data_IF_923397211546
#
_entry.id   IF_923397211546
#
_cell.length_a   1.000
_cell.length_b   1.000
_cell.length_c   1.000
_cell.angle_alpha   90.00
_cell.angle_beta   90.00
_cell.angle_gamma   90.00
#
_symmetry.space_group_name_H-M   'P 1'
#
loop_
_entity.id
_entity.type
_entity.pdbx_description
1 polymer ?
#
# COMPACT_ATOMS: atom_id res chain seq x y z
N UNK A 1 -1.17 7.60 -9.98
CA UNK A 1 -1.77 6.23 -10.05
C UNK A 1 -3.04 6.19 -9.05
N UNK A 2 -4.09 5.63 -9.38
CA UNK A 2 -5.24 5.22 -8.64
C UNK A 2 -5.48 4.28 -7.51
N UNK A 3 -5.33 4.41 -6.12
CA UNK A 3 -5.42 3.20 -5.34
C UNK A 3 -6.87 3.44 -4.99
N UNK A 4 -7.49 2.50 -5.10
CA UNK A 4 -9.45 1.58 -4.84
C UNK A 4 -9.15 2.33 -3.14
N UNK A 5 -10.45 2.80 -2.95
CA UNK A 5 -10.83 3.46 -1.85
C UNK A 5 -11.33 2.21 -0.68
N UNK A 6 -11.80 1.00 -1.23
CA UNK A 6 -12.00 -0.25 -0.42
C UNK A 6 -10.94 -1.27 -0.38
N UNK A 7 -9.40 -0.76 -0.60
CA UNK A 7 -8.39 -1.49 -0.34
C UNK A 7 -7.66 -0.64 0.47
N UNK A 8 -7.82 0.47 0.87
CA UNK A 8 -7.41 1.45 1.46
C UNK A 8 -7.95 1.10 3.28
N UNK A 9 -9.33 0.93 3.26
CA UNK A 9 -10.42 0.42 4.03
C UNK A 9 -9.63 -0.74 4.96
N UNK A 10 -9.81 -1.87 3.62
CA UNK A 10 -9.38 -3.62 4.22
C UNK A 10 -7.70 -3.05 4.77
N UNK A 11 -6.69 -2.56 4.17
CA UNK A 11 -5.66 -2.63 5.01
C UNK A 11 -4.90 -1.83 6.21
N UNK A 12 -6.40 -0.88 6.41
CA UNK A 12 -6.26 -0.08 7.76
C UNK A 12 -6.78 -1.31 8.69
N UNK A 13 -7.94 -1.80 8.30
CA UNK A 13 -8.65 -2.83 9.17
C UNK A 13 -7.39 -3.87 9.63
N UNK A 14 -6.73 -4.72 8.62
CA UNK A 14 -5.99 -5.76 8.93
C UNK A 14 -4.57 -4.98 9.63
N UNK A 15 -4.46 -3.62 9.44
CA UNK A 15 -3.52 -3.07 10.24
C UNK A 15 -3.62 -3.44 11.98
N UNK A 16 -5.29 -2.47 12.00
CA UNK A 16 -5.77 -2.82 13.36
C UNK A 16 -6.10 -3.57 14.29
N UNK A 17 -6.17 -5.11 13.05
CA UNK A 17 -5.98 -6.37 13.97
C UNK A 17 -4.63 -6.86 14.46
N UNK A 18 -3.45 -6.00 13.41
CA UNK A 18 -2.38 -6.88 13.72
C UNK A 18 -1.92 -5.70 15.24
N UNK A 19 -1.61 -4.89 15.25
CA UNK A 19 -1.70 -4.27 16.44
C UNK A 19 -1.16 -4.96 17.57
N UNK A 20 -2.75 -5.64 17.79
CA UNK A 20 -2.72 -6.53 19.00
C UNK A 20 -1.97 -7.82 19.20
N UNK A 21 -1.45 -8.35 17.58
CA UNK A 21 -1.32 -9.73 17.86
C UNK A 21 0.02 -9.97 17.34
N UNK A 22 0.64 -8.74 16.17
CA UNK A 22 2.11 -8.82 15.78
C UNK A 22 2.24 -7.33 15.53
N UNK A 23 2.54 -6.41 16.54
CA UNK A 23 3.12 -5.14 16.46
C UNK A 23 3.93 -4.96 15.11
N UNK A 24 4.93 -5.62 15.14
CA UNK A 24 6.03 -5.76 14.33
C UNK A 24 5.30 -5.28 12.95
N UNK A 25 4.45 -6.53 12.86
CA UNK A 25 4.31 -6.73 11.04
C UNK A 25 3.45 -5.93 10.86
N UNK A 26 2.02 -5.25 12.26
CA UNK A 26 1.12 -3.94 11.84
C UNK A 26 2.40 -2.70 11.19
N UNK A 27 3.67 -2.24 12.09
CA UNK A 27 4.37 -1.04 12.03
C UNK A 27 4.88 -1.29 10.56
N UNK A 28 5.40 -2.84 10.34
CA UNK A 28 6.05 -2.72 8.45
C UNK A 28 4.78 -2.99 7.63
N UNK A 29 3.33 -3.17 7.95
CA UNK A 29 2.47 -2.49 6.47
C UNK A 29 1.93 -1.77 6.87
N UNK A 30 2.02 -0.61 7.90
CA UNK A 30 1.73 1.21 7.74
C UNK A 30 2.67 1.69 7.05
N UNK A 31 4.04 1.47 7.21
CA UNK A 31 4.86 2.03 6.79
C UNK A 31 4.96 1.39 4.92
N UNK A 32 4.52 0.57 4.55
CA UNK A 32 4.78 0.32 3.05
C UNK A 32 3.11 0.63 2.64
N UNK A 33 1.91 0.30 3.09
CA UNK A 33 0.82 1.73 2.89
C UNK A 33 0.92 2.90 2.54
N UNK A 34 1.50 3.84 3.80
CA UNK A 34 2.41 5.03 3.50
C UNK A 34 3.09 5.53 2.37
N UNK A 35 4.00 4.20 1.99
CA UNK A 35 4.84 4.47 0.85
C UNK A 35 4.17 4.77 -0.32
N UNK A 36 3.07 3.34 -0.43
CA UNK A 36 2.31 3.78 -1.90
C UNK A 36 1.63 5.06 -2.07
N UNK A 37 0.61 5.65 -0.77
CA UNK A 37 -0.02 6.28 -1.00
C UNK A 37 0.62 7.44 -1.42
N UNK A 38 1.97 7.99 -0.89
CA UNK A 38 2.62 8.87 -1.24
C UNK A 38 3.38 8.57 -2.49
N UNK A 39 3.45 7.64 -3.37
CA UNK A 39 3.75 7.31 -4.93
C UNK A 39 2.65 7.48 -5.59
N UNK A 40 1.54 7.24 -5.20
CA UNK A 40 -0.13 7.61 -5.62
C UNK A 40 -0.21 8.78 -6.15
N UNK A 41 -0.15 9.52 -4.48
CA UNK A 41 -0.26 11.73 -4.68
C UNK A 41 0.77 12.01 -5.46
N UNK A 42 1.93 11.87 -5.27
CA UNK A 42 3.06 11.60 -6.28
C UNK A 42 2.54 11.79 -7.90
N UNK A 43 2.50 10.46 -8.19
CA UNK A 43 2.03 10.34 -9.43
C UNK A 43 0.50 10.95 -10.29
N UNK A 44 0.39 11.51 -9.46
CA UNK A 44 -1.32 12.32 -9.53
C UNK A 44 -0.47 13.94 -10.28
N UNK A 45 0.49 14.21 -10.06
CA UNK A 45 0.88 15.57 -10.49
C UNK A 45 1.78 15.41 -12.07
N UNK A 46 2.10 14.29 -12.35
CA UNK A 46 2.95 13.71 -13.72
C UNK A 46 1.90 13.22 -14.40
N UNK A 47 1.82 13.88 -16.13
CA UNK A 47 0.71 13.60 -17.20
C UNK A 47 1.19 12.19 -17.72
N UNK A 48 2.99 11.75 -17.66
CA UNK A 48 2.90 10.56 -18.02
C UNK A 48 4.17 10.07 -17.19
N UNK A 49 3.59 8.73 -16.74
CA UNK A 49 5.25 8.03 -15.26
C UNK A 49 5.73 6.48 -16.77
N UNK A 50 7.39 6.85 -16.22
CA UNK A 50 8.05 5.06 -16.99
C UNK A 50 7.19 4.23 -16.62
N UNK A 51 7.18 3.42 -17.73
CA UNK A 51 6.45 1.73 -17.13
C UNK A 51 6.99 0.98 -15.84
N UNK A 52 8.17 1.16 -15.66
CA UNK A 52 9.49 1.03 -14.23
C UNK A 52 8.60 1.08 -13.27
N UNK A 53 8.37 2.45 -13.22
CA UNK A 53 7.05 2.47 -11.87
C UNK A 53 5.98 2.81 -11.67
N UNK A 54 5.57 2.23 -12.92
CA UNK A 54 3.93 1.48 -12.64
C UNK A 54 4.36 0.03 -11.85
N UNK A 55 5.55 -0.22 -12.29
CA UNK A 55 5.23 -2.34 -12.27
C UNK A 55 5.95 -2.16 -10.77
N UNK A 56 6.67 -0.83 -10.25
CA UNK A 56 7.62 -0.89 -9.01
C UNK A 56 5.98 -0.92 -8.07
N UNK A 57 4.92 0.78 -8.39
CA UNK A 57 3.58 0.75 -7.71
C UNK A 57 2.85 -0.93 -7.42
N UNK A 58 2.61 -1.31 -9.09
CA UNK A 58 1.91 -2.52 -8.99
C UNK A 58 2.89 -3.37 -7.56
N UNK A 59 3.79 -4.00 -7.53
CA UNK A 59 4.77 -4.55 -6.75
C UNK A 59 4.34 -4.46 -5.66
N UNK A 60 4.46 -3.18 -5.04
CA UNK A 60 4.20 -2.74 -3.48
C UNK A 60 2.84 -3.31 -3.38
N UNK A 61 1.64 -2.63 -3.93
CA UNK A 61 0.96 -2.63 -3.97
C UNK A 61 0.04 -4.06 -3.92
N UNK A 62 0.88 -5.24 -4.76
CA UNK A 62 0.64 -6.59 -4.00
C UNK A 62 1.18 -7.29 -2.94
N UNK A 63 2.08 -7.38 -3.01
CA UNK A 63 3.17 -7.22 -1.12
C UNK A 63 2.26 -6.73 -0.51
N UNK A 64 1.30 -5.67 -0.56
CA UNK A 64 0.30 -5.28 0.40
C UNK A 64 -0.61 -6.41 0.56
N UNK A 65 -1.21 -6.62 -0.69
CA UNK A 65 -1.94 -7.71 -0.55
C UNK A 65 -2.16 -9.21 -0.21
N UNK A 66 -0.86 -9.28 -0.31
CA UNK A 66 -0.51 -10.62 0.12
C UNK A 66 -0.10 -10.97 1.41
N UNK A 67 0.63 -9.65 2.12
CA UNK A 67 0.13 -9.65 3.55
C UNK A 67 -1.03 -9.69 4.30
N UNK A 68 -2.09 -9.34 3.68
CA UNK A 68 -3.45 -8.73 3.71
C UNK A 68 -4.22 -10.14 3.96
N UNK A 69 -3.95 -11.02 2.75
CA UNK A 69 -4.72 -12.18 2.97
C UNK A 69 -3.78 -13.59 3.31
N UNK A 70 -2.24 -13.64 3.59
CA UNK A 70 -2.11 -14.79 3.82
C UNK A 70 -1.91 -16.28 3.19
#
# INVERSE_FOLDING_TARGET
MQINPHFLFNTLNSIAALVYVNPRAADEMLGDLSELLRRSLDSMEEQEVPLAQELEFIGAYISIEQKRFG
#
